data_IF_351626327861
#
_entry.id   IF_351626327861
#
_cell.length_a   1.000
_cell.length_b   1.000
_cell.length_c   1.000
_cell.angle_alpha   90.00
_cell.angle_beta   90.00
_cell.angle_gamma   90.00
#
_symmetry.space_group_name_H-M   'P 1'
#
loop_
_entity.id
_entity.type
_entity.pdbx_description
1 polymer ?
#
# COMPACT_ATOMS: atom_id res chain seq x y z
N UNK A 1 -7.67 -16.91 -3.05
CA UNK A 1 -6.93 -16.53 -1.86
C UNK A 1 -6.27 -17.08 -0.87
N UNK A 2 -5.37 -16.47 -0.42
CA UNK A 2 -4.19 -17.17 0.54
C UNK A 2 -5.30 -17.42 1.90
N UNK A 3 -4.61 -18.65 2.17
CA UNK A 3 -5.33 -18.82 3.86
C UNK A 3 -4.64 -18.44 4.71
N UNK A 4 -5.65 -17.87 6.27
CA UNK A 4 -4.92 -16.68 6.87
C UNK A 4 -3.61 -17.43 7.68
N UNK A 5 -3.06 -16.63 7.83
CA UNK A 5 -1.43 -17.44 8.74
C UNK A 5 -2.09 -17.83 9.85
N UNK A 6 -1.91 -18.93 10.26
CA UNK A 6 -1.82 -19.51 11.49
C UNK A 6 -1.16 -19.39 12.71
N UNK A 7 -1.38 -19.15 14.22
CA UNK A 7 -0.35 -18.60 14.62
C UNK A 7 -0.31 -19.63 16.48
N UNK A 8 0.20 -20.07 16.68
CA UNK A 8 0.71 -21.12 17.60
C UNK A 8 -0.14 -20.34 18.97
N UNK A 9 0.01 -21.19 20.27
CA UNK A 9 -0.68 -20.80 21.41
C UNK A 9 0.48 -19.68 22.21
N UNK A 10 2.11 -19.76 21.90
CA UNK A 10 3.24 -19.29 22.09
C UNK A 10 2.70 -17.95 21.46
N UNK A 11 2.68 -17.26 20.10
CA UNK A 11 2.64 -16.51 19.40
C UNK A 11 1.31 -16.04 19.45
N UNK A 12 0.22 -16.24 19.94
CA UNK A 12 -1.21 -15.96 20.68
C UNK A 12 -0.79 -15.13 21.98
N UNK A 13 -0.34 -15.39 22.79
CA UNK A 13 0.04 -15.21 23.84
C UNK A 13 1.06 -13.91 23.63
N UNK A 14 2.01 -14.19 23.27
CA UNK A 14 2.68 -13.10 22.57
C UNK A 14 2.12 -11.84 22.25
N UNK A 15 1.32 -12.06 21.37
CA UNK A 15 0.30 -10.97 20.95
C UNK A 15 -0.83 -10.51 22.21
N UNK A 16 -0.75 -11.03 22.96
CA UNK A 16 -1.60 -10.59 23.69
C UNK A 16 -1.00 -9.70 25.15
N UNK A 17 0.55 -10.24 25.71
CA UNK A 17 0.90 -9.15 25.92
C UNK A 17 1.18 -8.33 25.77
N UNK A 18 2.05 -8.14 24.05
CA UNK A 18 2.60 -6.78 23.36
C UNK A 18 1.34 -5.94 23.62
N UNK A 19 -0.25 -6.38 23.27
CA UNK A 19 -1.35 -5.68 23.21
C UNK A 19 -1.50 -4.88 24.45
N UNK A 20 -1.50 -5.36 25.76
CA UNK A 20 -1.50 -4.94 26.84
C UNK A 20 -0.19 -3.91 26.98
N UNK A 21 0.64 -4.11 26.52
CA UNK A 21 2.32 -3.20 26.99
C UNK A 21 2.16 -2.06 26.03
N UNK A 22 1.28 -1.75 25.18
CA UNK A 22 0.94 -0.96 23.93
C UNK A 22 2.06 -1.18 22.57
N UNK A 23 1.75 -0.21 22.22
CA UNK A 23 2.07 0.06 20.61
C UNK A 23 4.00 -0.20 20.71
N UNK A 24 4.76 0.07 21.50
CA UNK A 24 6.08 0.53 21.16
C UNK A 24 6.77 -1.18 22.05
N UNK A 25 5.79 -2.61 22.21
CA UNK A 25 6.04 -3.57 22.05
C UNK A 25 5.94 -4.66 20.93
N UNK A 26 5.49 -4.13 19.82
CA UNK A 26 5.21 -4.15 18.50
C UNK A 26 7.12 -4.32 18.07
N UNK A 27 7.81 -2.91 18.13
CA UNK A 27 9.08 -2.81 17.72
C UNK A 27 10.21 -3.25 18.75
N UNK A 28 9.89 -3.86 20.05
CA UNK A 28 11.14 -3.63 21.19
C UNK A 28 10.42 -5.68 21.57
N UNK A 29 9.27 -6.31 21.26
CA UNK A 29 9.36 -7.46 21.63
C UNK A 29 10.29 -8.19 20.78
N UNK A 30 11.35 -9.05 20.97
CA UNK A 30 11.56 -10.52 20.31
C UNK A 30 11.23 -11.11 19.99
N UNK A 31 10.30 -11.90 20.98
CA UNK A 31 9.29 -12.77 20.69
C UNK A 31 8.48 -12.62 19.82
N UNK A 32 8.20 -11.48 18.69
CA UNK A 32 6.58 -11.54 17.57
C UNK A 32 7.83 -11.48 16.40
N UNK A 33 9.35 -11.80 16.61
CA UNK A 33 10.04 -12.01 15.26
C UNK A 33 9.47 -13.09 14.13
N UNK A 34 9.09 -13.76 14.48
CA UNK A 34 8.63 -14.94 14.17
C UNK A 34 7.12 -14.44 13.50
N UNK A 35 6.36 -14.14 14.29
CA UNK A 35 5.13 -13.67 14.23
C UNK A 35 5.00 -12.25 13.12
N UNK A 36 5.74 -11.79 13.28
CA UNK A 36 5.84 -10.60 11.96
C UNK A 36 6.62 -11.11 10.68
N UNK A 37 7.49 -12.28 10.74
CA UNK A 37 7.77 -12.57 9.70
C UNK A 37 6.07 -13.20 8.83
N UNK A 38 5.48 -13.99 9.65
CA UNK A 38 4.47 -14.70 9.43
C UNK A 38 3.40 -13.78 8.14
N UNK A 39 3.25 -12.32 9.01
CA UNK A 39 2.31 -11.28 8.92
C UNK A 39 2.40 -10.66 7.45
N UNK A 40 3.81 -10.06 7.42
CA UNK A 40 4.46 -9.87 6.53
C UNK A 40 4.69 -10.86 4.90
N UNK A 41 5.13 -11.70 5.29
CA UNK A 41 4.64 -12.98 3.97
C UNK A 41 3.67 -12.93 3.51
N UNK A 42 2.25 -13.37 4.59
CA UNK A 42 0.59 -13.26 3.94
C UNK A 42 0.19 -12.08 3.24
N UNK A 43 1.04 -10.73 3.91
CA UNK A 43 0.29 -9.96 3.29
C UNK A 43 1.00 -9.61 1.88
N UNK A 44 2.20 -9.72 1.70
CA UNK A 44 3.15 -9.69 0.46
C UNK A 44 2.19 -10.98 -0.39
N UNK A 45 1.73 -11.79 -0.26
CA UNK A 45 1.11 -13.28 -0.97
C UNK A 45 -0.19 -12.06 -1.51
N UNK A 46 -0.69 -11.59 -0.65
CA UNK A 46 -2.32 -10.65 -0.84
C UNK A 46 -2.05 -9.47 -1.18
N UNK A 47 -1.05 -8.82 -1.07
CA UNK A 47 -1.16 -7.43 -2.22
C UNK A 47 -0.35 -8.01 -3.90
N UNK A 48 -0.13 -9.60 -4.32
CA UNK A 48 0.88 -9.90 -4.97
C UNK A 48 1.92 -9.27 -5.03
N UNK A 49 2.93 -8.93 -3.68
CA UNK A 49 4.34 -8.35 -3.54
C UNK A 49 4.52 -6.93 -4.08
N UNK A 50 3.11 -6.13 -3.67
CA UNK A 50 2.73 -4.70 -4.38
C UNK A 50 2.88 -3.92 -2.95
N UNK A 51 3.16 -2.91 -3.04
CA UNK A 51 2.84 -2.08 -2.17
C UNK A 51 1.48 -1.52 -2.22
N UNK A 52 0.99 -1.62 -0.59
CA UNK A 52 -0.63 -1.70 -1.14
C UNK A 52 -1.28 -0.01 -1.02
N UNK A 53 -0.34 0.98 -1.19
CA UNK A 53 -0.64 2.65 -1.49
C UNK A 53 -0.10 2.31 -2.76
N UNK A 54 0.97 2.65 -2.97
CA UNK A 54 1.47 2.98 -4.64
C UNK A 54 1.74 1.87 -5.43
N UNK A 55 1.39 0.70 -5.15
CA UNK A 55 1.03 -0.32 -5.87
C UNK A 55 1.90 -1.02 -7.03
N UNK A 56 3.34 -0.48 -6.75
CA UNK A 56 4.67 -0.36 -6.94
C UNK A 56 5.01 -1.96 -6.53
N UNK A 57 5.88 -2.94 -7.41
CA UNK A 57 6.61 -3.88 -7.60
C UNK A 57 7.44 -3.85 -5.81
N UNK A 58 7.14 -4.70 -5.17
CA UNK A 58 8.16 -4.93 -3.66
C UNK A 58 8.95 -6.33 -3.87
N UNK A 59 8.76 -6.90 -5.14
CA UNK A 59 9.04 -8.43 -4.60
C UNK A 59 10.46 -8.63 -5.07
N UNK A 60 11.48 -9.77 -4.57
CA UNK A 60 12.80 -9.22 -4.56
C UNK A 60 13.68 -8.14 -3.65
N UNK A 61 12.55 -7.33 -3.46
CA UNK A 61 13.47 -6.45 -2.50
C UNK A 61 13.87 -6.77 -1.02
N UNK A 62 14.73 -6.44 -0.60
CA UNK A 62 15.47 -6.65 0.90
C UNK A 62 14.24 -6.66 2.08
N UNK A 63 14.38 -7.31 2.98
CA UNK A 63 13.37 -7.19 3.92
C UNK A 63 12.89 -5.65 4.56
N UNK A 64 14.40 -5.21 4.32
CA UNK A 64 14.28 -3.77 5.63
C UNK A 64 13.69 -2.99 4.80
N UNK A 65 12.98 -2.66 3.13
CA UNK A 65 12.92 -1.67 2.84
C UNK A 65 10.86 -2.06 2.44
N UNK A 66 10.54 -2.79 3.20
CA UNK A 66 9.60 -3.49 3.23
C UNK A 66 8.87 -3.60 4.55
N UNK A 67 7.21 -2.66 4.78
CA UNK A 67 7.19 -2.66 6.46
C UNK A 67 5.90 -3.03 5.89
N UNK A 68 5.57 -4.19 7.36
CA UNK A 68 4.21 -4.19 7.49
C UNK A 68 3.36 -2.87 8.07
N UNK A 69 2.40 -2.33 7.44
CA UNK A 69 1.66 -1.01 7.73
C UNK A 69 0.52 -1.81 8.80
N UNK A 70 0.46 -0.80 9.58
CA UNK A 70 -1.01 -0.50 9.92
C UNK A 70 -1.61 0.35 9.67
N UNK A 71 -2.96 0.30 8.79
CA UNK A 71 -3.54 1.12 8.41
C UNK A 71 -4.40 2.06 9.26
N UNK A 72 -5.14 1.90 10.26
CA UNK A 72 -4.63 2.28 11.46
C UNK A 72 -3.69 2.07 12.53
N UNK A 73 -3.21 3.45 12.61
CA UNK A 73 -1.93 3.70 13.11
C UNK A 73 -1.97 3.41 14.62
N UNK A 74 -0.93 1.57 15.09
CA UNK A 74 -0.87 1.27 16.32
C UNK A 74 -0.34 2.15 17.60
N UNK A 75 -0.11 3.51 17.43
CA UNK A 75 0.29 4.22 18.26
C UNK A 75 -1.10 5.03 19.30
N UNK A 76 -1.92 5.51 18.13
CA UNK A 76 -3.39 5.60 18.43
C UNK A 76 -4.81 4.66 18.72
N UNK A 77 -4.20 3.54 18.56
CA UNK A 77 -5.13 2.55 17.70
C UNK A 77 -4.32 1.45 18.28
N UNK A 78 -4.06 1.28 19.61
CA UNK A 78 -3.19 0.05 19.77
C UNK A 78 -3.86 -1.50 20.02
N UNK A 79 -5.72 -1.68 20.28
CA UNK A 79 -6.32 -2.59 20.34
C UNK A 79 -6.40 -3.57 18.78
N UNK A 80 -5.85 -2.63 17.79
CA UNK A 80 -5.56 -2.95 16.57
C UNK A 80 -4.71 -3.45 15.79
N UNK A 81 -3.64 -3.33 16.74
CA UNK A 81 -1.94 -3.95 16.17
C UNK A 81 -1.84 -5.16 15.81
N UNK A 82 -2.51 -6.01 15.97
CA UNK A 82 -2.98 -7.32 15.25
C UNK A 82 -3.88 -7.79 14.29
N UNK A 83 -4.92 -7.15 14.27
CA UNK A 83 -5.79 -7.60 13.61
C UNK A 83 -5.60 -7.45 12.17
N UNK A 84 -6.09 -8.47 11.88
CA UNK A 84 -5.58 -8.72 9.81
C UNK A 84 -6.11 -7.95 9.07
N UNK A 85 -7.36 -7.30 9.01
CA UNK A 85 -8.13 -6.17 8.36
C UNK A 85 -7.24 -4.76 8.81
N UNK A 86 -5.93 -4.49 9.59
CA UNK A 86 -5.57 -3.37 9.78
C UNK A 86 -3.85 -3.47 9.63
N UNK A 87 -3.34 -4.69 8.74
CA UNK A 87 -2.36 -5.05 8.49
C UNK A 87 -2.24 -5.50 7.20
N UNK A 88 -1.22 -4.84 6.60
CA UNK A 88 -0.73 -4.58 4.90
C UNK A 88 0.73 -4.98 4.51
N UNK A 89 1.14 -4.77 3.43
CA UNK A 89 2.72 -4.54 3.18
C UNK A 89 2.35 -3.62 2.48
N UNK A 90 3.82 -2.32 2.72
CA UNK A 90 3.94 -1.44 2.04
C UNK A 90 5.43 -0.90 2.09
N UNK A 91 5.54 -0.02 1.06
CA UNK A 91 7.40 0.38 1.55
C UNK A 91 7.19 1.42 2.12
N UNK A 92 8.58 1.73 2.26
CA UNK A 92 8.97 2.70 3.29
C UNK A 92 8.71 4.01 3.17
N UNK A 93 8.47 4.50 1.70
CA UNK A 93 8.23 5.76 1.26
C UNK A 93 6.73 6.16 1.41
N UNK A 94 5.63 4.95 1.31
CA UNK A 94 4.23 5.36 1.74
C UNK A 94 4.13 5.18 3.37
N UNK A 95 4.52 3.80 4.11
CA UNK A 95 4.25 4.08 5.24
C UNK A 95 5.26 5.17 6.14
N UNK A 96 6.55 5.26 5.68
CA UNK A 96 7.28 6.12 6.65
C UNK A 96 7.50 7.83 6.67
N UNK A 97 7.55 7.89 5.26
CA UNK A 97 8.21 8.92 5.08
C UNK A 97 6.25 9.86 4.73
N UNK A 98 5.50 9.38 4.28
CA UNK A 98 3.84 9.69 4.14
C UNK A 98 2.82 9.57 4.77
N UNK A 99 2.33 8.20 5.21
CA UNK A 99 1.35 8.41 6.32
C UNK A 99 1.38 8.19 7.13
N UNK A 100 2.57 7.73 7.75
CA UNK A 100 3.40 8.09 9.34
C UNK A 100 2.06 7.62 9.91
N UNK A 101 2.27 7.91 11.24
CA UNK A 101 0.41 8.24 12.37
C UNK A 101 -0.33 9.00 11.91
N UNK A 102 -0.59 9.32 10.89
CA UNK A 102 -2.00 10.36 10.18
C UNK A 102 -3.29 9.24 10.28
N UNK A 103 -4.11 10.12 10.80
CA UNK A 103 -5.40 9.68 10.30
C UNK A 103 -6.02 10.36 9.70
N UNK A 104 -6.15 11.51 9.03
CA UNK A 104 -6.43 12.30 8.72
C UNK A 104 -7.79 12.06 7.20
N UNK A 105 -7.32 10.94 6.83
CA UNK A 105 -7.85 9.75 5.56
C UNK A 105 -9.03 9.30 6.38
N UNK A 106 -9.69 9.38 7.46
CA UNK A 106 -10.66 8.67 8.36
C UNK A 106 -11.44 10.03 8.29
N UNK A 107 -13.21 9.27 7.48
CA UNK A 107 -14.14 10.07 7.38
C UNK A 107 -15.12 10.34 9.22
N UNK A 108 -15.07 11.53 9.50
CA UNK A 108 -16.31 11.31 10.52
C UNK A 108 -16.01 10.26 11.43
N UNK A 109 -15.14 10.01 12.22
CA UNK A 109 -14.11 9.55 12.96
C UNK A 109 -13.82 10.36 14.34
N UNK A 110 -14.11 11.83 14.56
CA UNK A 110 -14.20 12.48 15.62
C UNK A 110 -14.65 11.11 16.70
N UNK A 111 -14.04 10.77 17.85
CA UNK A 111 -14.14 10.79 19.28
C UNK A 111 -15.09 9.20 19.45
N UNK A 112 -15.56 8.70 18.25
CA UNK A 112 -16.47 7.52 18.53
C UNK A 112 -15.49 6.14 18.55
N UNK A 113 -15.61 5.56 19.75
CA UNK A 113 -14.97 4.60 20.08
C UNK A 113 -15.94 3.23 19.84
N UNK A 114 -16.15 3.66 18.19
CA UNK A 114 -17.17 2.57 17.97
C UNK A 114 -16.46 1.18 17.51
N UNK A 115 -16.65 -0.33 17.66
CA UNK A 115 -15.86 -1.46 17.31
C UNK A 115 -16.09 -1.51 15.40
N UNK A 116 -16.41 -0.29 15.10
CA UNK A 116 -16.67 -1.03 13.49
C UNK A 116 -16.03 0.06 12.41
N UNK A 117 -14.40 0.26 13.07
CA UNK A 117 -13.49 1.11 11.98
C UNK A 117 -13.51 0.27 10.75
N UNK A 118 -13.69 -1.24 10.53
CA UNK A 118 -13.33 -1.64 9.53
C UNK A 118 -14.50 -2.02 8.45
N UNK A 119 -14.67 -0.80 8.05
CA UNK A 119 -15.82 -0.09 6.64
C UNK A 119 -15.15 0.09 6.18
N UNK A 120 -14.86 0.10 4.45
CA UNK A 120 -14.69 0.64 3.43
C UNK A 120 -15.01 2.55 3.52
N UNK A 121 -16.84 2.95 3.92
CA UNK A 121 -16.84 4.04 3.47
C UNK A 121 -16.44 4.85 4.91
N UNK A 122 -15.69 4.48 6.07
CA UNK A 122 -14.95 5.27 7.02
C UNK A 122 -13.43 5.76 6.35
N UNK A 123 -13.08 5.73 5.14
CA UNK A 123 -11.58 6.32 4.56
C UNK A 123 -11.65 6.49 3.26
N UNK A 124 -10.75 7.67 3.34
CA UNK A 124 -10.79 8.76 2.26
C UNK A 124 -10.18 7.97 1.14
N UNK A 125 -9.01 6.90 1.63
CA UNK A 125 -7.91 6.52 0.36
C UNK A 125 -8.65 5.48 0.61
N UNK A 126 -8.02 4.37 -0.64
CA UNK A 126 -8.08 2.74 -1.02
C UNK A 126 -7.86 2.46 0.64
N UNK A 127 -8.75 1.08 0.81
CA UNK A 127 -8.22 0.33 1.66
C UNK A 127 -7.72 -0.60 1.63
N UNK A 128 -6.41 -1.33 1.61
CA UNK A 128 -5.85 -2.11 1.29
C UNK A 128 -6.49 -3.72 1.64
N UNK A 129 -7.33 -3.58 2.59
CA UNK A 129 -8.24 -5.04 3.26
C UNK A 129 -9.21 -4.90 3.46
N UNK A 130 -10.07 -3.88 2.55
CA UNK A 130 -11.65 -3.63 2.16
C UNK A 130 -12.22 -3.42 1.15
N UNK A 131 -11.19 -2.62 0.51
CA UNK A 131 -11.32 -2.51 -1.45
C UNK A 131 -10.74 -3.22 -2.22
N UNK A 132 -11.24 -2.98 -3.37
CA UNK A 132 -10.45 -3.83 -4.39
C UNK A 132 -9.26 -2.33 -5.11
N UNK A 133 -8.14 -2.57 -4.76
CA UNK A 133 -7.41 -1.48 -5.03
C UNK A 133 -7.42 -1.14 -6.96
N UNK A 134 -7.31 -1.93 -8.09
CA UNK A 134 -7.54 -1.88 -9.24
C UNK A 134 -8.75 -1.49 -9.56
N UNK A 135 -10.16 -1.53 -8.87
CA UNK A 135 -11.27 -0.71 -9.44
C UNK A 135 -11.26 1.01 -9.05
N UNK A 136 -10.59 1.57 -8.20
CA UNK A 136 -10.10 2.69 -7.69
C UNK A 136 -9.08 3.49 -8.66
N UNK A 137 -7.92 2.48 -8.82
CA UNK A 137 -6.28 3.11 -9.03
C UNK A 137 -5.61 2.09 -9.85
N UNK A 138 -5.49 2.35 -11.24
CA UNK A 138 -4.50 1.48 -12.06
C UNK A 138 -2.97 1.86 -11.93
N UNK A 139 -2.10 1.08 -11.98
CA UNK A 139 -0.67 1.42 -12.23
C UNK A 139 -0.29 0.99 -13.27
N UNK A 140 0.19 1.66 -14.12
CA UNK A 140 0.59 1.54 -15.73
C UNK A 140 1.74 1.48 -15.47
N UNK A 141 2.93 0.00 -16.27
CA UNK A 141 4.10 0.50 -16.50
C UNK A 141 4.97 -0.18 -17.18
N UNK A 142 5.72 0.27 -18.13
CA UNK A 142 6.43 -0.60 -19.31
C UNK A 142 7.86 -0.32 -19.12
N UNK A 143 8.57 -1.14 -19.30
CA UNK A 143 9.91 -1.19 -19.25
C UNK A 143 11.26 -2.10 -20.67
N UNK A 144 11.65 -0.94 -21.28
CA UNK A 144 12.34 -1.29 -22.19
C UNK A 144 14.06 -0.69 -22.13
N UNK A 145 14.90 -1.78 -21.41
CA UNK A 145 16.14 -1.64 -21.75
C UNK A 145 16.19 -0.97 -19.62
N UNK A 146 16.90 0.80 -20.18
CA UNK A 146 17.06 1.36 -19.35
C UNK A 146 15.95 2.64 -19.28
N UNK A 147 14.95 2.56 -20.13
CA UNK A 147 13.82 3.24 -19.80
C UNK A 147 12.38 2.85 -19.76
N UNK A 148 12.30 3.65 -18.81
CA UNK A 148 11.00 3.67 -17.89
C UNK A 148 9.62 4.22 -18.29
N UNK A 149 8.62 3.56 -18.41
CA UNK A 149 7.16 4.16 -18.42
C UNK A 149 6.38 4.13 -16.97
N UNK A 150 6.01 4.78 -16.25
CA UNK A 150 5.25 4.47 -15.00
C UNK A 150 3.72 5.84 -14.95
N UNK A 151 2.93 5.12 -15.13
CA UNK A 151 1.37 6.23 -15.24
C UNK A 151 0.72 5.93 -13.26
N UNK A 152 -0.21 6.60 -13.09
CA UNK A 152 -1.08 6.13 -12.77
C UNK A 152 -2.58 6.71 -13.35
N UNK A 153 -3.48 5.90 -13.06
CA UNK A 153 -4.99 6.42 -13.78
C UNK A 153 -5.87 5.90 -12.44
N UNK A 154 -6.33 7.05 -12.36
CA UNK A 154 -7.71 7.20 -11.54
C UNK A 154 -9.35 6.37 -12.60
N UNK A 155 -9.34 5.53 -11.70
CA UNK A 155 -10.44 4.45 -12.39
C UNK A 155 -12.16 4.95 -12.19
N UNK A 156 -12.82 5.45 -13.12
CA UNK A 156 -14.64 5.30 -13.39
C UNK A 156 -14.49 6.77 -12.00
N UNK A 157 -13.35 7.72 -12.48
CA UNK A 157 -13.99 9.00 -11.34
C UNK A 157 -14.02 8.94 -9.22
N UNK A 158 -13.46 7.57 -9.31
CA UNK A 158 -13.37 7.41 -7.75
C UNK A 158 -12.41 8.57 -6.54
N UNK A 159 -13.53 9.00 -6.15
CA UNK A 159 -12.78 9.77 -5.07
C UNK A 159 -11.98 9.33 -4.47
N UNK A 160 -11.87 7.92 -4.06
CA UNK A 160 -11.16 6.92 -3.35
C UNK A 160 -9.85 6.96 -4.35
N UNK A 161 -9.81 6.63 -5.46
CA UNK A 161 -8.91 7.02 -5.96
C UNK A 161 -7.77 8.05 -6.28
N UNK A 162 -8.69 9.34 -7.02
CA UNK A 162 -8.12 10.57 -6.45
C UNK A 162 -7.52 11.03 -5.23
N UNK A 163 -8.06 10.64 -4.13
CA UNK A 163 -7.61 11.14 -2.77
C UNK A 163 -5.94 10.14 -2.56
N UNK A 164 -6.17 8.66 -2.81
CA UNK A 164 -4.92 7.93 -2.54
C UNK A 164 -3.59 8.80 -3.53
N UNK A 165 -3.86 8.97 -4.44
CA UNK A 165 -2.99 9.71 -6.05
C UNK A 165 -2.29 10.83 -5.09
N UNK A 166 -3.16 11.83 -4.63
CA UNK A 166 -2.78 12.91 -4.51
C UNK A 166 -2.04 12.74 -2.96
N UNK A 167 -2.50 11.77 -1.74
CA UNK A 167 -2.38 11.56 -0.59
C UNK A 167 -0.83 10.78 -0.33
N UNK A 168 -0.88 10.14 -1.55
CA UNK A 168 0.44 9.19 -1.58
C UNK A 168 2.09 10.05 -2.32
N UNK A 169 1.56 10.68 -3.36
CA UNK A 169 2.25 11.87 -4.43
C UNK A 169 2.18 10.98 -5.24
N UNK A 170 1.40 10.34 -5.86
CA UNK A 170 1.68 9.40 -6.68
C UNK A 170 2.37 10.00 -8.09
N UNK A 171 2.10 10.85 -8.47
CA UNK A 171 2.56 12.02 -9.35
C UNK A 171 3.70 11.98 -9.33
N UNK A 172 4.72 12.25 -8.01
CA UNK A 172 6.18 11.96 -8.22
C UNK A 172 6.55 10.49 -8.31
N UNK A 173 5.66 9.58 -8.40
CA UNK A 173 6.46 8.06 -8.86
C UNK A 173 6.16 7.78 -10.39
N UNK A 174 5.30 8.59 -10.99
CA UNK A 174 5.64 8.67 -12.54
C UNK A 174 6.54 9.17 -13.22
N UNK A 175 7.14 8.52 -13.57
CA UNK A 175 8.04 8.55 -15.34
C UNK A 175 7.94 8.38 -16.20
N UNK A 176 8.30 9.37 -17.32
CA UNK A 176 8.41 9.17 -18.88
C UNK A 176 9.49 9.17 -19.07
N UNK A 177 10.25 8.41 -19.06
CA UNK A 177 12.22 8.53 -19.44
C UNK A 177 12.40 8.07 -21.12
N UNK A 178 10.89 8.03 -21.85
CA UNK A 178 11.17 8.26 -23.00
C UNK A 178 10.93 9.84 -23.90
N UNK A 179 10.24 10.27 -23.38
CA UNK A 179 10.47 11.74 -23.05
C UNK A 179 11.76 12.55 -22.85
N UNK A 180 12.49 12.31 -21.99
CA UNK A 180 13.67 13.33 -21.81
C UNK A 180 15.01 12.39 -22.75
N UNK A 181 14.70 12.15 -23.68
CA UNK A 181 15.81 12.04 -24.66
C UNK A 181 15.71 12.76 -25.96
N UNK A 182 14.36 13.76 -26.25
CA UNK A 182 13.84 14.34 -26.85
C UNK A 182 14.38 15.87 -26.23
N UNK A 183 14.90 16.46 -25.63
CA UNK A 183 14.39 17.97 -25.06
C UNK A 183 13.03 18.68 -25.32
N UNK A 184 12.39 18.29 -24.38
CA UNK A 184 10.96 19.04 -23.38
C UNK A 184 10.07 19.51 -24.87
N UNK A 185 9.69 18.52 -25.81
CA UNK A 185 8.47 18.77 -26.68
C UNK A 185 7.45 17.82 -26.12
N UNK A 186 6.05 18.34 -25.69
CA UNK A 186 5.01 17.61 -25.51
C UNK A 186 4.88 16.77 -26.58
N UNK A 187 4.50 15.35 -26.01
CA UNK A 187 3.95 14.36 -26.79
C UNK A 187 5.18 13.80 -27.82
N UNK A 188 6.06 13.15 -27.50
CA UNK A 188 6.76 12.74 -28.82
C UNK A 188 6.51 11.22 -29.04
N UNK A 189 5.83 10.57 -30.17
CA UNK A 189 5.37 9.66 -30.76
C UNK A 189 6.43 8.20 -29.96
N UNK A 190 5.72 7.76 -30.15
CA UNK A 190 7.05 6.39 -29.57
C UNK A 190 7.42 5.52 -30.31
N UNK A 191 8.32 5.79 -31.26
CA UNK A 191 9.11 5.11 -32.06
C UNK A 191 8.58 3.47 -31.87
N UNK A 192 8.82 3.08 -30.85
CA UNK A 192 8.68 1.47 -31.19
C UNK A 192 7.10 1.13 -31.07
N UNK A 193 6.24 0.79 -32.51
CA UNK A 193 5.01 0.35 -32.72
C UNK A 193 4.48 -0.72 -31.91
N UNK A 194 5.21 -1.71 -31.53
CA UNK A 194 4.86 -2.21 -30.69
C UNK A 194 4.03 -1.76 -29.01
N UNK A 195 5.11 -0.90 -28.48
CA UNK A 195 4.71 -0.02 -27.26
C UNK A 195 3.61 0.95 -28.25
N UNK A 196 3.62 1.63 -28.69
CA UNK A 196 2.47 2.49 -29.30
C UNK A 196 1.41 1.70 -29.20
N UNK A 197 0.97 0.65 -29.80
CA UNK A 197 0.22 -0.52 -29.70
C UNK A 197 -0.48 -0.31 -28.34
N UNK A 198 0.32 -0.78 -27.32
CA UNK A 198 0.29 -0.97 -26.37
C UNK A 198 -0.73 0.02 -25.81
N UNK A 199 -0.11 1.34 -25.75
CA UNK A 199 -0.41 2.45 -25.04
C UNK A 199 -1.89 2.95 -25.82
N UNK A 200 -1.96 2.60 -26.61
CA UNK A 200 -3.48 2.69 -27.57
C UNK A 200 -4.66 2.10 -27.74
N UNK A 201 -3.93 1.33 -27.08
CA UNK A 201 -4.87 -0.20 -26.43
C UNK A 201 -5.42 0.23 -24.96
N UNK A 202 -5.10 1.14 -24.28
CA UNK A 202 -4.73 1.53 -22.76
C UNK A 202 -5.79 2.95 -22.79
N UNK A 203 -5.60 3.81 -23.62
CA UNK A 203 -6.51 5.27 -23.91
C UNK A 203 -7.68 5.30 -25.00
N UNK A 204 -9.03 4.60 -24.38
CA UNK A 204 -10.19 4.39 -25.50
C UNK A 204 -10.05 6.33 -26.24
#
# INVERSE_FOLDING_TARGET
MPSRPSFTNVEKRAMQEASIRGHTAWDRNPDLATLKEKIKNFSLIKTGSRCCYCGRNIYGEFGMVIDIEHILPKSIYPKYMFRGRNLSASCKRCNMNIKKSKTDFLIGIGTKKTGKLFRSSYYKLIHPNLDNYDSHLLLISSQVGRKVMLKYMVVNESNKGAFTYTYFKLDQLEKNSFDTVQGGRRRSEIENPELQEAFDAIDP
#
